data_IF_031546175291
#
_entry.id   IF_031546175291
#
_cell.length_a   1.000
_cell.length_b   1.000
_cell.length_c   1.000
_cell.angle_alpha   90.00
_cell.angle_beta   90.00
_cell.angle_gamma   90.00
#
_symmetry.space_group_name_H-M   'P 1'
#
loop_
_entity.id
_entity.type
_entity.pdbx_description
1 polymer ?
#
# COMPACT_ATOMS: atom_id res chain seq x y z
N UNK A 1 12.59 25.82 4.61
CA UNK A 1 12.20 24.32 5.49
C UNK A 1 10.89 24.02 6.32
N UNK A 2 10.14 23.04 5.68
CA UNK A 2 8.86 22.74 6.22
C UNK A 2 8.58 22.28 7.82
N UNK A 3 10.10 22.07 8.13
CA UNK A 3 10.00 20.98 9.52
C UNK A 3 9.43 19.59 9.38
N UNK A 4 8.83 19.29 8.51
CA UNK A 4 8.36 17.68 8.19
C UNK A 4 9.01 16.75 8.10
N UNK A 5 10.31 16.95 8.15
CA UNK A 5 11.27 15.49 8.04
C UNK A 5 11.59 15.57 10.07
N UNK A 6 10.31 14.34 10.12
CA UNK A 6 10.47 14.11 11.64
C UNK A 6 9.94 12.66 11.75
N UNK A 7 10.51 12.23 12.72
CA UNK A 7 10.23 10.71 12.64
C UNK A 7 8.69 10.89 13.74
N UNK A 8 8.32 12.25 13.89
CA UNK A 8 7.43 11.97 14.88
C UNK A 8 5.99 11.57 14.22
N UNK A 9 5.06 10.71 14.50
CA UNK A 9 3.93 10.19 13.81
C UNK A 9 2.92 11.55 13.63
N UNK A 10 3.04 11.97 14.99
CA UNK A 10 1.89 13.36 15.16
C UNK A 10 1.44 14.40 14.43
N UNK A 11 3.38 14.60 13.32
CA UNK A 11 3.15 15.76 12.63
C UNK A 11 2.59 15.41 11.48
N UNK A 12 2.76 14.25 10.70
CA UNK A 12 1.69 13.59 10.08
C UNK A 12 0.24 13.08 9.54
N UNK A 13 -0.08 13.76 10.86
CA UNK A 13 -1.13 13.25 11.61
C UNK A 13 -2.10 14.54 10.44
N UNK A 14 -3.38 14.09 9.02
CA UNK A 14 -4.25 14.84 9.31
C UNK A 14 -5.59 14.68 9.80
N UNK A 15 -6.15 15.64 10.39
CA UNK A 15 -7.37 15.27 11.05
C UNK A 15 -8.46 15.02 10.73
N UNK A 16 -8.67 15.31 8.96
CA UNK A 16 -9.88 15.07 7.98
C UNK A 16 -9.80 13.42 8.41
N UNK A 17 -8.38 13.54 7.70
CA UNK A 17 -7.94 12.01 6.29
C UNK A 17 -7.52 11.42 7.14
N UNK A 18 -7.66 11.01 8.82
CA UNK A 18 -6.36 10.26 9.55
C UNK A 18 -7.61 9.63 10.64
N UNK A 19 -8.46 10.73 10.89
CA UNK A 19 -9.24 10.93 12.33
C UNK A 19 -10.75 10.72 11.80
N UNK A 20 -11.36 11.67 11.17
CA UNK A 20 -12.43 11.97 10.93
C UNK A 20 -13.67 10.63 9.98
N UNK A 21 -12.95 11.17 8.67
CA UNK A 21 -13.18 10.19 7.53
C UNK A 21 -13.10 8.77 7.94
N UNK A 22 -11.81 8.00 8.15
CA UNK A 22 -11.77 6.60 8.93
C UNK A 22 -13.28 6.51 10.04
N UNK A 23 -12.97 7.05 11.08
CA UNK A 23 -14.17 6.86 12.11
C UNK A 23 -15.69 6.77 11.49
N UNK A 24 -15.70 7.67 10.48
CA UNK A 24 -17.15 8.45 9.81
C UNK A 24 -17.30 7.02 8.82
N UNK A 25 -16.78 6.55 8.21
CA UNK A 25 -16.56 5.63 7.83
C UNK A 25 -16.39 3.94 8.31
N UNK A 26 -15.82 3.50 9.69
CA UNK A 26 -16.60 2.87 10.42
C UNK A 26 -17.91 2.92 11.18
N UNK A 27 -18.76 3.88 11.45
CA UNK A 27 -19.95 4.31 11.92
C UNK A 27 -20.74 3.82 10.96
N UNK A 28 -20.55 4.11 9.52
CA UNK A 28 -21.28 3.46 8.57
C UNK A 28 -21.46 2.16 8.48
N UNK A 29 -20.20 1.36 8.87
CA UNK A 29 -20.12 -0.11 8.51
C UNK A 29 -19.44 -0.57 7.36
N UNK A 30 -18.77 0.65 6.73
CA UNK A 30 -17.52 0.47 5.22
C UNK A 30 -16.12 0.20 6.02
N UNK A 31 -15.40 -0.46 5.03
CA UNK A 31 -13.85 -0.43 5.76
C UNK A 31 -13.13 0.79 5.97
N UNK A 32 -12.27 1.15 7.11
CA UNK A 32 -11.73 2.60 7.42
C UNK A 32 -11.10 2.96 5.81
N UNK A 33 -11.34 3.64 5.55
CA UNK A 33 -9.80 4.47 4.55
C UNK A 33 -9.45 5.84 4.90
N UNK A 34 -8.62 6.44 4.54
CA UNK A 34 -8.17 7.68 5.14
C UNK A 34 -6.39 8.08 4.36
N UNK A 35 -5.95 8.91 4.83
CA UNK A 35 -5.05 9.59 4.05
C UNK A 35 -4.21 10.40 5.51
N UNK A 36 -2.77 10.51 5.13
CA UNK A 36 -2.16 11.02 5.90
C UNK A 36 -1.66 12.67 5.35
N UNK A 37 -0.76 13.57 5.75
CA UNK A 37 -0.24 14.99 5.28
C UNK A 37 1.46 14.20 4.53
N UNK A 38 0.83 14.35 3.02
CA UNK A 38 1.66 14.46 2.31
C UNK A 38 3.48 15.04 2.60
N UNK A 39 4.45 14.64 3.15
CA UNK A 39 5.66 14.54 2.61
C UNK A 39 5.93 15.54 1.36
N UNK A 40 6.45 16.58 1.44
CA UNK A 40 6.76 17.26 0.26
C UNK A 40 8.65 16.95 -0.44
N UNK A 41 8.44 16.45 -1.20
CA UNK A 41 9.67 15.67 -1.58
C UNK A 41 10.63 16.63 -2.22
N UNK A 42 11.49 17.52 -1.73
CA UNK A 42 12.27 18.45 -2.48
C UNK A 42 12.68 17.97 -4.08
N UNK A 43 12.22 18.09 -4.58
CA UNK A 43 12.66 17.33 -6.46
C UNK A 43 13.69 18.40 -6.62
N UNK A 44 13.86 19.76 -6.34
CA UNK A 44 14.87 20.03 -7.00
C UNK A 44 16.33 19.91 -6.52
N UNK A 45 16.13 19.74 -5.60
CA UNK A 45 17.48 19.42 -5.07
C UNK A 45 18.22 18.03 -5.26
N UNK A 46 17.57 17.23 -5.97
CA UNK A 46 17.85 15.94 -6.32
C UNK A 46 18.74 16.32 -8.13
N UNK A 47 19.56 15.11 -8.27
CA UNK A 47 20.28 15.34 -9.72
C UNK A 47 19.61 14.68 -10.33
N UNK A 48 18.56 14.16 -10.81
CA UNK A 48 17.85 13.61 -11.72
C UNK A 48 16.21 13.53 -11.07
N UNK A 49 15.55 14.57 -10.79
CA UNK A 49 14.14 14.92 -10.88
C UNK A 49 13.57 13.72 -10.45
N UNK A 50 13.16 13.12 -11.94
CA UNK A 50 12.25 12.00 -12.69
C UNK A 50 12.53 11.28 -12.37
N UNK A 51 13.82 10.62 -12.38
CA UNK A 51 14.36 9.06 -11.76
C UNK A 51 14.48 9.23 -10.23
N UNK A 52 14.70 9.95 -9.44
CA UNK A 52 13.95 9.91 -8.33
C UNK A 52 12.77 9.73 -8.16
N UNK A 53 11.97 10.07 -8.35
CA UNK A 53 10.41 10.46 -8.47
C UNK A 53 10.07 9.07 -8.85
N UNK A 54 10.48 8.09 -9.85
CA UNK A 54 10.05 6.91 -9.86
C UNK A 54 10.45 5.70 -8.86
N UNK A 55 11.67 6.01 -7.79
CA UNK A 55 12.11 5.09 -7.00
C UNK A 55 11.83 5.63 -5.76
N UNK A 56 11.43 6.42 -5.84
CA UNK A 56 10.40 7.01 -4.30
C UNK A 56 9.09 6.14 -4.27
N UNK A 57 8.81 6.63 -5.56
CA UNK A 57 7.27 5.64 -6.07
C UNK A 57 7.09 4.84 -5.89
N UNK A 58 8.31 3.65 -6.58
CA UNK A 58 8.50 2.48 -6.25
C UNK A 58 8.47 1.61 -4.62
N UNK A 59 9.14 2.50 -4.30
CA UNK A 59 9.65 2.06 -2.49
C UNK A 59 8.29 1.92 -1.75
N UNK A 60 7.18 2.56 -1.87
CA UNK A 60 5.96 2.04 -1.41
C UNK A 60 5.53 0.52 -1.52
N UNK A 61 5.16 0.20 -3.03
CA UNK A 61 4.83 -0.48 -2.67
C UNK A 61 6.07 -2.04 -2.79
N UNK A 62 7.32 -1.71 -2.89
CA UNK A 62 8.37 -2.93 -2.44
C UNK A 62 7.93 -2.73 -1.10
N UNK A 63 8.15 -1.96 -0.18
CA UNK A 63 8.01 -2.10 0.97
C UNK A 63 6.78 -3.12 1.51
N UNK A 64 5.71 -2.64 0.52
CA UNK A 64 4.80 -4.10 1.38
C UNK A 64 4.87 -5.18 1.07
N UNK A 65 5.48 -5.33 -0.43
CA UNK A 65 6.22 -6.72 -0.79
C UNK A 65 6.88 -7.36 0.17
N UNK A 66 8.06 -6.92 0.56
CA UNK A 66 8.92 -7.27 1.74
C UNK A 66 8.29 -7.55 2.85
N UNK A 67 6.91 -6.72 3.30
CA UNK A 67 6.17 -6.66 4.80
C UNK A 67 5.46 -8.49 4.85
N UNK A 68 4.94 -8.24 3.21
CA UNK A 68 3.70 -9.54 3.14
C UNK A 68 4.88 -10.43 3.40
N UNK A 69 6.13 -10.91 3.25
CA UNK A 69 6.99 -11.67 3.59
C UNK A 69 7.31 -11.57 4.53
N UNK A 70 7.56 -11.13 5.54
CA UNK A 70 7.86 -10.64 6.92
C UNK A 70 6.60 -11.95 7.36
N UNK A 71 5.62 -11.11 7.38
CA UNK A 71 4.68 -11.79 8.04
C UNK A 71 4.41 -13.24 7.31
N UNK A 72 4.48 -13.86 6.36
CA UNK A 72 4.44 -15.15 5.63
C UNK A 72 5.59 -15.44 6.84
N UNK A 73 6.90 -14.82 6.86
CA UNK A 73 8.00 -15.50 7.87
C UNK A 73 7.20 -15.24 9.69
N UNK A 74 6.77 -14.81 10.18
CA UNK A 74 6.13 -14.24 11.29
C UNK A 74 5.09 -15.96 11.42
N UNK A 75 4.28 -16.37 10.23
CA UNK A 75 3.29 -17.30 10.62
C UNK A 75 4.17 -18.71 10.87
N UNK A 76 4.99 -18.71 9.65
CA UNK A 76 5.70 -20.45 9.56
C UNK A 76 6.63 -20.19 10.88
N UNK A 77 7.12 -19.00 11.43
CA UNK A 77 7.90 -19.17 13.04
C UNK A 77 7.08 -19.71 13.96
N UNK A 78 5.82 -19.34 14.10
CA UNK A 78 4.50 -20.38 14.97
C UNK A 78 4.44 -21.11 15.39
N UNK A 79 4.11 -21.36 14.15
CA UNK A 79 3.87 -22.85 13.75
C UNK A 79 5.54 -23.50 13.74
N UNK A 80 6.31 -23.58 13.60
CA UNK A 80 7.70 -24.35 13.44
C UNK A 80 8.18 -24.44 14.83
N UNK A 81 8.15 -23.23 15.99
CA UNK A 81 8.35 -23.16 17.18
C UNK A 81 7.23 -23.92 18.07
N UNK A 82 6.23 -24.36 18.02
CA UNK A 82 5.56 -25.38 18.44
C UNK A 82 4.85 -24.53 19.52
N UNK A 83 4.16 -22.98 19.30
CA UNK A 83 3.44 -22.17 20.56
C UNK A 83 2.52 -22.71 20.75
N UNK A 84 1.92 -22.17 21.89
CA UNK A 84 0.73 -22.73 22.56
C UNK A 84 -0.46 -22.12 21.68
N UNK A 85 -1.81 -23.01 21.18
CA UNK A 85 -2.73 -22.94 20.82
C UNK A 85 -3.12 -21.51 20.68
N UNK A 86 -3.43 -20.55 21.71
CA UNK A 86 -3.90 -19.28 21.84
C UNK A 86 -3.00 -18.30 21.03
N UNK A 87 -1.79 -18.54 20.97
CA UNK A 87 -0.69 -17.26 20.34
C UNK A 87 -0.95 -17.76 19.16
N UNK A 88 -0.86 -19.47 18.58
CA UNK A 88 -0.54 -19.57 17.33
C UNK A 88 -2.08 -18.72 16.15
N UNK A 89 -3.24 -18.69 17.00
CA UNK A 89 -4.22 -18.33 17.35
C UNK A 89 -4.81 -16.97 16.56
N UNK A 90 -4.10 -15.86 17.93
CA UNK A 90 -3.82 -14.70 17.73
C UNK A 90 -2.77 -14.10 16.60
N UNK A 91 -1.70 -14.89 16.83
CA UNK A 91 -0.70 -13.76 16.08
C UNK A 91 -0.60 -14.60 14.04
N UNK A 92 -1.29 -15.74 14.12
CA UNK A 92 -1.78 -15.98 12.77
C UNK A 92 -2.63 -16.08 12.57
N UNK A 93 -3.55 -15.30 12.73
CA UNK A 93 -4.58 -14.57 12.31
C UNK A 93 -3.84 -13.43 12.19
N UNK A 94 -3.51 -12.45 13.03
CA UNK A 94 -2.72 -11.15 12.98
C UNK A 94 -1.55 -11.50 11.44
N UNK A 95 -0.81 -12.41 11.63
CA UNK A 95 0.08 -12.65 10.27
C UNK A 95 -0.46 -12.51 8.86
N UNK A 96 -1.68 -13.43 8.45
CA UNK A 96 -2.44 -13.48 7.52
C UNK A 96 -3.15 -12.22 6.99
N UNK A 97 -3.76 -11.64 8.08
CA UNK A 97 -3.78 -10.38 7.72
C UNK A 97 -3.25 -9.66 7.45
N UNK A 98 -1.91 -9.67 7.86
CA UNK A 98 -0.98 -8.53 7.55
C UNK A 98 -0.27 -8.87 6.52
N UNK A 99 -0.49 -10.11 6.02
CA UNK A 99 0.02 -10.43 4.23
C UNK A 99 -1.04 -9.97 3.34
N UNK A 100 -2.11 -10.33 3.56
CA UNK A 100 -3.18 -9.61 2.78
C UNK A 100 -3.20 -8.42 2.68
N UNK A 101 -3.16 -7.69 3.76
CA UNK A 101 -3.27 -5.84 3.59
C UNK A 101 -2.23 -5.70 2.54
N UNK A 102 -0.91 -6.04 3.35
CA UNK A 102 0.21 -5.48 2.33
C UNK A 102 0.21 -6.05 0.56
N UNK A 103 -0.50 -7.30 0.64
CA UNK A 103 -0.77 -7.58 -1.07
C UNK A 103 -1.68 -6.38 -1.62
N UNK A 104 -2.55 -5.77 -0.63
CA UNK A 104 -3.54 -5.45 -1.68
C UNK A 104 -3.08 -4.15 -1.63
N UNK A 105 -2.31 -3.49 -1.07
CA UNK A 105 -1.80 -1.99 -0.71
C UNK A 105 -0.31 -2.08 -1.84
N UNK A 106 0.42 -3.43 -2.21
CA UNK A 106 0.97 -3.35 -3.23
C UNK A 106 0.42 -3.07 -4.67
N UNK A 107 -0.61 -3.68 -4.75
CA UNK A 107 -1.09 -4.22 -6.11
C UNK A 107 -2.04 -2.50 -6.48
N UNK A 108 -2.53 -2.32 -5.36
CA UNK A 108 -3.21 -1.05 -6.12
C UNK A 108 -2.46 -0.32 -6.11
N UNK A 109 -0.91 0.08 -5.57
CA UNK A 109 0.06 0.80 -5.38
C UNK A 109 0.42 0.85 -6.65
N UNK A 110 0.51 -0.06 -7.85
CA UNK A 110 1.54 -0.31 -8.82
C UNK A 110 0.27 0.09 -9.60
N UNK A 111 -0.95 0.35 -9.88
CA UNK A 111 -2.11 0.54 -10.63
C UNK A 111 -1.11 2.13 -11.00
N UNK A 112 -1.62 2.38 -12.80
CA UNK A 112 -0.71 3.08 -13.42
C UNK A 112 -1.98 4.00 -13.16
N UNK A 113 -2.55 4.57 -12.40
CA UNK A 113 -3.71 5.80 -12.16
C UNK A 113 -2.93 6.99 -10.99
N UNK A 114 -2.60 7.81 -11.00
CA UNK A 114 -2.27 8.83 -10.17
C UNK A 114 -3.91 8.90 -9.62
N UNK A 115 -3.94 9.22 -8.05
CA UNK A 115 -2.80 9.68 -7.18
C UNK A 115 -1.17 8.32 -6.82
N UNK A 116 -1.95 6.80 -7.05
CA UNK A 116 -1.24 6.13 -6.94
C UNK A 116 -0.03 5.65 -6.58
N UNK A 117 1.21 5.12 -6.47
CA UNK A 117 2.58 5.46 -7.21
C UNK A 117 2.61 4.63 -8.28
N UNK A 118 1.83 3.88 -8.72
CA UNK A 118 1.97 3.56 -10.42
C UNK A 118 2.03 4.54 -11.20
N UNK A 119 0.84 5.39 -10.51
CA UNK A 119 0.55 6.64 -11.64
C UNK A 119 2.06 7.62 -11.72
N UNK A 120 2.03 8.07 -10.49
CA UNK A 120 3.39 8.43 -10.38
C UNK A 120 4.80 7.81 -10.93
N UNK A 121 4.96 6.87 -11.32
CA UNK A 121 5.66 5.68 -11.54
C UNK A 121 5.93 6.21 -13.68
N UNK A 122 4.54 5.68 -13.83
CA UNK A 122 3.97 6.46 -15.38
C UNK A 122 4.57 7.83 -15.46
N UNK A 123 4.02 8.70 -15.02
CA UNK A 123 4.04 10.23 -15.35
C UNK A 123 5.55 10.28 -15.10
N UNK A 124 6.51 10.12 -13.96
CA UNK A 124 7.96 10.00 -14.61
C UNK A 124 8.68 8.92 -15.54
N UNK A 125 8.08 8.08 -16.01
CA UNK A 125 8.33 7.17 -17.30
C UNK A 125 8.14 8.34 -18.64
N UNK A 126 7.48 8.59 -18.67
CA UNK A 126 6.66 9.23 -19.98
C UNK A 126 7.40 10.61 -19.85
N UNK A 127 7.80 10.84 -21.43
CA UNK A 127 7.95 12.58 -21.63
C UNK A 127 7.37 13.35 -20.86
N UNK A 128 7.71 14.58 -20.37
CA UNK A 128 7.42 15.84 -19.69
C UNK A 128 6.02 16.05 -19.99
N UNK A 129 5.43 16.47 -21.44
CA UNK A 129 4.29 16.93 -21.82
C UNK A 129 3.10 15.76 -21.37
N UNK A 130 3.22 14.39 -21.47
CA UNK A 130 2.41 13.49 -21.29
C UNK A 130 2.20 13.01 -19.91
N UNK A 131 3.26 13.06 -18.93
CA UNK A 131 3.62 13.21 -17.53
C UNK A 131 2.73 14.28 -16.79
N UNK A 132 2.91 15.68 -17.61
CA UNK A 132 1.75 16.36 -16.57
C UNK A 132 0.63 16.63 -16.91
N UNK A 133 -0.02 15.78 -17.86
CA UNK A 133 -1.33 15.62 -18.17
C UNK A 133 -1.95 14.43 -17.53
N UNK A 134 -1.13 13.79 -16.87
CA UNK A 134 -1.33 12.61 -15.60
C UNK A 134 -1.21 13.37 -14.79
N UNK A 135 -0.75 13.86 -14.08
CA UNK A 135 -0.81 14.64 -12.70
C UNK A 135 -1.76 15.64 -12.59
N UNK A 136 -2.57 15.99 -13.97
CA UNK A 136 -3.82 17.09 -13.82
C UNK A 136 -5.31 15.90 -13.30
N UNK A 137 -4.73 14.63 -14.16
CA UNK A 137 -5.93 14.19 -13.89
C UNK A 137 -6.47 13.30 -12.00
N UNK A 138 -4.87 13.35 -11.34
CA UNK A 138 -4.82 13.12 -9.83
C UNK A 138 -5.68 13.43 -9.02
N UNK A 139 -6.99 14.34 -9.50
CA UNK A 139 -7.76 14.60 -8.03
C UNK A 139 -8.86 13.98 -8.79
N UNK A 140 -9.10 13.38 -9.89
CA UNK A 140 -10.48 12.56 -10.50
C UNK A 140 -9.80 10.93 -10.43
N UNK A 141 -8.31 10.71 -10.06
CA UNK A 141 -8.18 9.08 -10.08
C UNK A 141 -8.74 8.74 -8.82
N UNK A 142 -8.44 9.38 -7.79
CA UNK A 142 -9.16 8.31 -6.40
C UNK A 142 -10.68 7.75 -6.68
N UNK A 143 -11.61 8.76 -7.83
CA UNK A 143 -12.63 8.05 -7.84
C UNK A 143 -12.47 6.74 -8.62
N UNK A 144 -11.54 7.27 -9.81
CA UNK A 144 -12.05 5.87 -10.70
C UNK A 144 -11.25 4.86 -10.20
N UNK A 145 -10.07 4.83 -9.23
CA UNK A 145 -9.92 3.48 -8.23
C UNK A 145 -10.78 2.95 -7.90
N UNK A 146 -11.49 4.05 -6.94
CA UNK A 146 -12.58 3.34 -6.14
C UNK A 146 -14.19 2.95 -6.91
N UNK A 147 -14.18 3.34 -8.02
CA UNK A 147 -15.34 2.92 -8.72
C UNK A 147 -14.77 1.67 -9.43
N UNK A 148 -13.29 1.18 -9.64
CA UNK A 148 -12.86 0.09 -10.06
C UNK A 148 -13.00 -1.56 -8.81
N UNK A 149 -12.43 -0.88 -7.68
CA UNK A 149 -12.48 -1.72 -6.71
C UNK A 149 -13.94 -1.84 -6.63
N UNK A 150 -15.26 -0.99 -6.40
CA UNK A 150 -16.98 -1.32 -6.50
C UNK A 150 -17.06 -2.47 -7.58
N UNK A 151 -16.62 -2.26 -8.70
CA UNK A 151 -17.34 -2.53 -9.57
C UNK A 151 -16.25 -4.15 -9.96
N UNK A 152 -15.60 -4.55 -8.91
CA UNK A 152 -14.48 -5.76 -9.03
C UNK A 152 -13.80 -5.97 -10.22
N UNK A 153 -13.38 -4.82 -11.31
CA UNK A 153 -12.79 -4.91 -12.60
C UNK A 153 -11.43 -5.05 -12.23
N UNK A 154 -11.09 -5.04 -10.81
CA UNK A 154 -10.08 -5.46 -10.39
C UNK A 154 -9.38 -6.73 -9.86
N UNK A 155 -10.57 -7.49 -9.90
CA UNK A 155 -10.30 -9.04 -9.45
C UNK A 155 -9.54 -10.16 -10.16
N UNK A 156 -9.02 -9.63 -11.98
CA UNK A 156 -8.30 -10.16 -12.72
C UNK A 156 -6.57 -10.14 -12.00
N UNK A 157 -6.49 -9.50 -11.42
CA UNK A 157 -5.39 -8.34 -10.71
C UNK A 157 -4.98 -9.06 -9.43
N UNK A 158 -6.30 -9.03 -8.52
CA UNK A 158 -5.96 -9.44 -7.02
C UNK A 158 -5.82 -10.68 -6.79
N UNK A 159 -6.88 -11.82 -7.68
CA UNK A 159 -7.14 -13.00 -7.80
C UNK A 159 -5.89 -13.42 -7.79
N UNK A 160 -4.76 -13.23 -8.94
CA UNK A 160 -3.56 -14.03 -9.08
C UNK A 160 -2.27 -13.56 -7.71
N UNK A 161 -2.66 -12.30 -7.78
CA UNK A 161 -1.72 -11.67 -6.19
C UNK A 161 -2.02 -13.09 -5.28
N UNK A 162 -3.57 -13.10 -4.89
CA UNK A 162 -3.66 -13.42 -3.52
C UNK A 162 -3.56 -15.30 -3.75
N UNK A 163 -3.49 -15.73 -4.73
CA UNK A 163 -3.25 -17.41 -5.03
C UNK A 163 -2.02 -17.04 -4.71
N UNK A 164 -1.01 -16.43 -4.98
CA UNK A 164 0.85 -16.16 -4.89
C UNK A 164 0.93 -16.19 -3.28
N UNK A 165 0.11 -15.40 -2.79
CA UNK A 165 0.29 -15.08 -1.36
C UNK A 165 -0.11 -16.48 -0.58
N UNK A 166 -1.11 -17.16 -0.90
CA UNK A 166 -1.81 -18.12 -0.16
C UNK A 166 -0.09 -18.91 -0.37
N UNK A 167 -0.10 -19.09 -1.23
CA UNK A 167 0.95 -20.71 -1.82
C UNK A 167 2.59 -19.89 -1.48
N UNK A 168 2.51 -18.99 -1.00
CA UNK A 168 3.93 -18.20 0.08
C UNK A 168 3.43 -18.96 1.45
N UNK A 169 2.16 -18.90 1.99
CA UNK A 169 2.10 -19.02 3.11
C UNK A 169 1.63 -20.85 3.00
N UNK A 170 1.33 -21.40 2.41
CA UNK A 170 1.19 -23.08 2.85
C UNK A 170 2.46 -24.02 2.12
N UNK A 171 3.18 -22.98 1.59
CA UNK A 171 4.96 -23.29 1.95
C UNK A 171 5.53 -23.04 3.30
N UNK A 172 5.09 -21.88 4.10
CA UNK A 172 5.97 -21.84 5.37
C UNK A 172 4.98 -22.27 6.50
N UNK A 173 3.81 -22.76 6.02
CA UNK A 173 3.59 -23.68 7.08
C UNK A 173 3.86 -25.10 6.90
N UNK A 174 4.41 -25.33 5.53
CA UNK A 174 4.79 -26.79 5.70
C UNK A 174 3.81 -27.66 5.13
N UNK A 175 3.03 -27.47 4.68
CA UNK A 175 1.63 -27.83 3.93
C UNK A 175 1.70 -28.05 2.42
N UNK A 176 2.84 -27.54 2.02
CA UNK A 176 3.45 -28.06 0.34
C UNK A 176 3.58 -29.88 0.09
#
# INVERSE_FOLDING_TARGET
MLGRLSLNPMRHIDPLGTVVIPSLLLFVGVPPFGWAKAVPVATSALRNPRRALVFVALAGPVANIVMAFVWCGVLGAIVRFHANATLTQWVGSMAEAGVMVNVVLAVLNLLPIPPLDGGRVLAGLLPSRWGSRLEKVEPFGMIVVLCLVVMSWLDWLFVPAFRVAGRCMTVMLGAA
#
